data_IF_014288466645
#
_entry.id   IF_014288466645
#
_cell.length_a   1.000
_cell.length_b   1.000
_cell.length_c   1.000
_cell.angle_alpha   90.00
_cell.angle_beta   90.00
_cell.angle_gamma   90.00
#
_symmetry.space_group_name_H-M   'P 1'
#
loop_
_entity.id
_entity.type
_entity.pdbx_description
1 polymer ?
#
# COMPACT_ATOMS: atom_id res chain seq x y z
N UNK A 1 21.01 18.26 18.16
CA UNK A 1 20.29 17.03 17.34
C UNK A 1 21.28 17.14 15.94
N UNK A 2 20.85 15.60 15.94
CA UNK A 2 21.99 15.00 14.44
C UNK A 2 21.11 15.75 13.55
N UNK A 3 22.17 16.20 12.21
CA UNK A 3 22.06 16.51 11.13
C UNK A 3 21.76 15.52 10.23
N UNK A 4 21.28 15.17 8.96
CA UNK A 4 20.59 14.52 7.96
C UNK A 4 22.11 13.88 7.61
N UNK A 5 23.21 14.60 7.78
CA UNK A 5 24.91 14.25 7.40
C UNK A 5 25.28 13.17 8.21
N UNK A 6 25.08 13.44 9.44
CA UNK A 6 25.53 13.30 10.39
C UNK A 6 25.01 11.40 10.65
N UNK A 7 23.83 11.07 10.25
CA UNK A 7 23.30 10.51 10.59
C UNK A 7 23.41 9.26 9.32
N UNK A 8 23.52 9.70 8.51
CA UNK A 8 23.78 9.00 7.04
C UNK A 8 25.04 8.38 7.58
N UNK A 9 26.04 9.08 7.35
CA UNK A 9 27.87 9.18 7.60
C UNK A 9 27.91 7.84 9.46
N UNK A 10 27.35 7.91 9.88
CA UNK A 10 26.79 7.48 10.77
C UNK A 10 26.85 5.99 10.74
N UNK A 11 25.49 5.95 9.56
CA UNK A 11 25.15 4.31 9.39
C UNK A 11 25.44 3.92 8.27
N UNK A 12 26.36 4.28 7.10
CA UNK A 12 27.54 3.98 6.63
C UNK A 12 28.28 3.78 7.27
N UNK A 13 28.82 4.05 8.42
CA UNK A 13 29.66 3.37 9.11
C UNK A 13 29.79 1.89 10.12
N UNK A 14 28.34 1.66 10.38
CA UNK A 14 27.58 1.02 10.94
C UNK A 14 27.74 -0.12 10.28
N UNK A 15 27.43 0.06 9.24
CA UNK A 15 27.60 -1.12 7.94
C UNK A 15 28.82 -1.84 7.37
N UNK A 16 30.07 -0.83 7.93
CA UNK A 16 31.37 -1.23 7.46
C UNK A 16 31.58 -2.35 7.83
N UNK A 17 31.60 -3.48 6.93
CA UNK A 17 32.16 -4.73 7.86
C UNK A 17 31.02 -5.89 7.58
N UNK A 18 30.12 -5.54 7.57
CA UNK A 18 29.00 -6.28 8.06
C UNK A 18 27.94 -6.12 6.30
N UNK A 19 28.33 -5.56 5.73
CA UNK A 19 27.25 -5.04 4.37
C UNK A 19 26.74 -6.43 3.86
N UNK A 20 27.55 -7.41 3.45
CA UNK A 20 26.40 -8.67 2.43
C UNK A 20 25.94 -9.73 3.93
N UNK A 21 25.98 -9.39 5.13
CA UNK A 21 25.06 -9.88 6.12
C UNK A 21 24.05 -8.90 6.49
N UNK A 22 24.07 -7.67 6.58
CA UNK A 22 23.22 -6.72 6.69
C UNK A 22 22.17 -6.51 4.91
N UNK A 23 22.58 -7.36 3.38
CA UNK A 23 22.02 -7.55 2.98
C UNK A 23 21.09 -8.46 2.72
N UNK A 24 21.96 -9.85 3.43
CA UNK A 24 21.08 -10.65 3.66
C UNK A 24 20.14 -11.05 4.20
N UNK A 25 19.74 -10.50 5.74
CA UNK A 25 18.71 -10.06 6.94
C UNK A 25 18.06 -9.42 6.29
N UNK A 26 18.20 -8.04 5.20
CA UNK A 26 17.08 -7.37 4.16
C UNK A 26 16.27 -8.33 3.83
N UNK A 27 17.16 -8.76 2.70
CA UNK A 27 16.60 -9.79 1.97
C UNK A 27 15.62 -10.80 2.25
N UNK A 28 15.99 -11.19 3.29
CA UNK A 28 15.11 -12.74 4.52
C UNK A 28 14.30 -11.91 4.86
N UNK A 29 13.91 -10.75 5.20
CA UNK A 29 13.22 -9.77 6.25
C UNK A 29 12.06 -9.43 5.25
N UNK A 30 12.80 -8.36 3.52
CA UNK A 30 11.50 -8.43 2.74
C UNK A 30 10.67 -9.15 2.32
N UNK A 31 11.32 -10.70 1.61
CA UNK A 31 10.40 -11.99 1.64
C UNK A 31 9.83 -12.12 2.24
N UNK A 32 9.83 -12.14 3.81
CA UNK A 32 9.21 -12.89 4.25
C UNK A 32 8.04 -12.00 5.31
N UNK A 33 8.18 -10.79 4.84
CA UNK A 33 7.30 -9.47 5.43
C UNK A 33 6.00 -9.59 4.17
N UNK A 34 6.61 -9.49 3.15
CA UNK A 34 5.28 -9.38 2.11
C UNK A 34 5.72 -8.22 1.41
N UNK A 35 7.21 -7.51 1.48
CA UNK A 35 7.50 -6.26 0.59
C UNK A 35 8.27 -6.14 -0.36
N UNK A 36 7.88 -7.52 -1.25
CA UNK A 36 8.16 -7.68 -2.38
C UNK A 36 7.49 -8.42 -3.02
N UNK A 37 6.94 -7.52 -4.50
CA UNK A 37 5.72 -7.76 -5.52
C UNK A 37 5.95 -9.39 -5.97
N UNK A 38 6.60 -9.90 -5.68
CA UNK A 38 6.75 -11.42 -6.12
C UNK A 38 5.64 -12.27 -6.17
N UNK A 39 4.61 -11.71 -5.21
CA UNK A 39 3.55 -13.23 -5.93
C UNK A 39 1.84 -12.02 -6.25
N UNK A 40 2.03 -11.16 -7.03
CA UNK A 40 0.96 -10.01 -7.57
C UNK A 40 0.85 -10.60 -8.91
N UNK A 41 0.03 -11.45 -9.00
CA UNK A 41 -0.51 -11.51 -10.34
C UNK A 41 -1.13 -10.39 -10.92
N UNK A 42 -0.67 -9.78 -12.23
CA UNK A 42 -1.08 -8.63 -12.63
C UNK A 42 -2.12 -9.16 -13.66
N UNK A 43 -3.49 -8.88 -13.14
CA UNK A 43 -4.85 -9.10 -14.10
C UNK A 43 -4.26 -8.37 -15.55
N UNK A 44 -3.96 -9.40 -16.89
CA UNK A 44 -3.78 -8.40 -17.90
C UNK A 44 -5.31 -8.59 -18.31
N UNK A 45 -4.97 -7.45 -20.12
CA UNK A 45 -6.31 -7.60 -20.27
C UNK A 45 -6.53 -9.04 -21.27
N UNK A 46 -5.95 -9.96 -21.35
CA UNK A 46 -6.24 -11.22 -22.19
C UNK A 46 -6.59 -12.11 -21.34
N UNK A 47 -6.18 -11.88 -19.91
CA UNK A 47 -7.25 -12.41 -18.89
C UNK A 47 -8.63 -11.82 -18.63
N UNK A 48 -8.56 -10.83 -18.20
CA UNK A 48 -9.93 -9.99 -18.44
C UNK A 48 -11.01 -10.54 -19.77
N UNK A 49 -10.31 -10.41 -20.96
CA UNK A 49 -11.20 -10.95 -22.06
C UNK A 49 -11.55 -12.04 -21.87
N UNK A 50 -10.58 -13.25 -21.22
CA UNK A 50 -10.76 -14.75 -20.68
C UNK A 50 -12.63 -14.78 -19.97
N UNK A 51 -12.08 -13.82 -18.85
CA UNK A 51 -13.33 -13.71 -17.80
C UNK A 51 -14.46 -13.10 -18.44
N UNK A 52 -14.11 -12.07 -19.23
CA UNK A 52 -15.47 -11.85 -19.56
C UNK A 52 -15.88 -12.26 -21.03
N UNK A 53 -15.35 -12.86 -22.03
CA UNK A 53 -15.76 -13.54 -22.81
C UNK A 53 -16.45 -14.97 -22.44
N UNK A 54 -16.14 -15.51 -21.25
CA UNK A 54 -16.92 -16.41 -20.42
C UNK A 54 -18.33 -15.68 -20.76
N UNK A 55 -19.28 -16.61 -21.42
CA UNK A 55 -20.51 -16.43 -21.42
C UNK A 55 -20.83 -17.86 -20.41
N UNK A 56 -20.28 -17.63 -19.32
CA UNK A 56 -20.22 -18.79 -18.36
C UNK A 56 -21.46 -18.21 -17.51
N UNK A 57 -22.95 -18.75 -17.16
CA UNK A 57 -23.77 -18.45 -16.49
C UNK A 57 -23.12 -19.11 -15.20
N UNK A 58 -22.73 -17.29 -14.40
CA UNK A 58 -22.45 -17.80 -13.01
C UNK A 58 -23.03 -18.93 -12.29
N UNK A 59 -24.23 -19.37 -12.32
CA UNK A 59 -24.44 -20.10 -11.54
C UNK A 59 -24.22 -21.44 -11.97
N UNK A 60 -23.82 -22.07 -13.16
CA UNK A 60 -23.28 -23.32 -13.54
C UNK A 60 -21.96 -23.48 -13.42
N UNK A 61 -21.04 -22.01 -13.22
CA UNK A 61 -19.53 -22.33 -12.97
C UNK A 61 -19.60 -22.58 -11.37
N UNK A 62 -20.58 -21.70 -10.64
CA UNK A 62 -20.28 -21.50 -8.93
C UNK A 62 -20.96 -23.10 -8.49
N UNK A 63 -21.86 -24.39 -9.24
CA UNK A 63 -22.16 -24.88 -9.27
C UNK A 63 -20.93 -26.21 -9.68
N UNK A 64 -20.14 -25.87 -10.86
CA UNK A 64 -18.97 -26.71 -11.07
C UNK A 64 -17.87 -27.07 -9.47
N UNK A 65 -17.88 -28.54 -9.16
CA UNK A 65 -17.26 -28.75 -8.18
C UNK A 65 -15.61 -28.17 -8.11
N UNK A 66 -15.07 -28.36 -9.34
CA UNK A 66 -13.50 -28.01 -9.79
C UNK A 66 -13.54 -26.51 -8.97
N UNK A 67 -14.09 -25.94 -9.71
CA UNK A 67 -14.05 -24.46 -9.64
C UNK A 67 -14.38 -24.16 -8.34
N UNK A 68 -15.49 -24.54 -7.10
CA UNK A 68 -15.96 -24.36 -5.92
C UNK A 68 -14.53 -25.18 -4.96
N UNK A 69 -13.58 -25.97 -5.71
CA UNK A 69 -12.47 -26.25 -4.92
C UNK A 69 -11.31 -25.55 -4.91
N UNK A 70 -11.25 -24.57 -6.12
CA UNK A 70 -10.31 -23.48 -6.23
C UNK A 70 -10.41 -22.52 -5.62
N UNK A 71 -11.66 -21.45 -5.32
CA UNK A 71 -12.55 -20.59 -4.68
C UNK A 71 -12.22 -21.25 -3.09
N UNK A 72 -12.48 -22.29 -2.68
CA UNK A 72 -11.87 -22.78 -1.35
C UNK A 72 -10.74 -22.81 -0.94
N UNK A 73 -9.77 -23.23 -2.26
CA UNK A 73 -7.99 -23.48 -2.13
C UNK A 73 -7.47 -21.93 -1.83
N UNK A 74 -7.90 -20.92 -2.67
CA UNK A 74 -7.68 -19.70 -2.69
C UNK A 74 -8.25 -18.85 -1.63
N UNK A 75 -9.17 -19.12 -0.84
CA UNK A 75 -9.80 -18.27 0.14
C UNK A 75 -8.91 -19.16 1.50
N UNK A 76 -8.51 -20.55 1.62
CA UNK A 76 -7.45 -21.47 2.54
C UNK A 76 -6.26 -20.59 2.44
N UNK A 77 -5.72 -20.11 1.44
CA UNK A 77 -4.19 -20.29 0.65
C UNK A 77 -4.20 -17.93 1.65
N UNK A 78 -5.15 -17.49 1.13
CA UNK A 78 -5.71 -16.49 1.74
C UNK A 78 -5.80 -16.14 3.47
N UNK A 79 -6.18 -17.33 3.84
CA UNK A 79 -6.18 -17.15 5.36
C UNK A 79 -5.02 -17.52 5.91
N UNK A 80 -4.38 -18.22 5.30
CA UNK A 80 -2.83 -18.71 5.65
C UNK A 80 -1.96 -17.67 5.47
N UNK A 81 -1.84 -16.81 4.28
CA UNK A 81 -0.77 -15.78 4.31
C UNK A 81 -1.22 -14.90 5.17
N UNK A 82 -2.74 -14.26 5.35
CA UNK A 82 -2.85 -13.42 6.81
C UNK A 82 -2.80 -13.89 7.68
N UNK A 83 -2.70 -14.96 8.05
CA UNK A 83 -1.90 -15.74 9.64
C UNK A 83 -0.45 -15.58 9.49
N UNK A 84 -0.08 -15.80 8.69
CA UNK A 84 1.64 -15.44 8.07
C UNK A 84 2.18 -14.19 8.37
N UNK A 85 1.32 -12.93 7.87
CA UNK A 85 1.42 -11.64 8.23
C UNK A 85 1.05 -11.47 9.29
N UNK A 86 0.50 -12.19 10.09
CA UNK A 86 -0.02 -11.61 11.81
C UNK A 86 1.15 -12.20 12.07
N UNK A 87 1.35 -13.39 12.45
CA UNK A 87 2.12 -14.26 13.24
C UNK A 87 3.81 -14.19 13.11
N UNK A 88 4.27 -14.33 12.10
CA UNK A 88 5.31 -14.27 11.04
C UNK A 88 5.85 -12.92 11.10
N UNK A 89 5.36 -12.28 9.97
CA UNK A 89 5.97 -11.38 9.54
C UNK A 89 6.01 -10.16 10.38
N UNK A 90 5.50 -10.15 11.35
CA UNK A 90 5.30 -9.00 12.53
C UNK A 90 6.34 -9.14 13.36
N UNK A 91 6.95 -10.25 13.73
CA UNK A 91 8.01 -10.66 14.59
C UNK A 91 9.23 -10.54 13.41
N UNK A 92 9.03 -10.72 12.55
CA UNK A 92 10.45 -10.63 11.93
C UNK A 92 10.56 -9.34 11.60
N UNK A 93 9.43 -8.08 11.33
CA UNK A 93 10.13 -6.59 11.29
C UNK A 93 10.84 -6.39 12.76
N UNK A 94 10.39 -7.01 14.12
CA UNK A 94 10.81 -6.56 15.10
C UNK A 94 12.52 -7.06 15.53
N UNK A 95 12.53 -8.35 14.77
CA UNK A 95 13.84 -8.97 14.57
C UNK A 95 14.79 -8.27 13.70
N UNK A 96 14.61 -8.05 12.86
CA UNK A 96 15.39 -6.77 11.80
C UNK A 96 15.51 -5.74 12.45
N UNK A 97 14.49 -5.09 13.17
CA UNK A 97 15.14 -3.61 13.87
C UNK A 97 16.16 -3.90 15.08
N UNK A 98 15.97 -5.31 15.72
CA UNK A 98 16.79 -5.89 16.46
C UNK A 98 18.43 -6.05 16.17
N UNK A 99 18.31 -6.90 15.18
CA UNK A 99 19.64 -7.39 14.20
C UNK A 99 20.38 -6.09 13.88
N UNK A 100 19.86 -4.73 13.15
CA UNK A 100 20.02 -3.63 12.95
C UNK A 100 20.84 -2.87 13.76
N UNK A 101 20.24 -2.65 14.94
CA UNK A 101 20.32 -2.15 16.68
C UNK A 101 21.49 -2.69 16.98
N UNK A 102 22.09 -4.26 16.87
CA UNK A 102 22.72 -4.63 17.51
C UNK A 102 23.95 -4.75 16.94
N UNK A 103 24.21 -4.44 15.23
CA UNK A 103 24.76 -4.56 14.22
C UNK A 103 25.76 -3.30 14.63
N UNK A 104 24.75 -1.67 15.21
CA UNK A 104 25.40 -0.46 15.48
C UNK A 104 26.43 -0.68 16.69
N UNK A 105 25.56 -1.62 17.78
CA UNK A 105 26.14 -1.48 18.71
C UNK A 105 27.59 -2.58 19.57
N UNK A 106 27.68 -3.39 18.37
CA UNK A 106 28.73 -4.34 18.85
C UNK A 106 29.66 -4.81 17.82
N UNK A 107 30.96 -4.91 17.92
CA UNK A 107 31.36 -5.78 16.74
C UNK A 107 32.25 -7.43 17.87
N UNK A 108 31.36 -8.95 17.46
CA UNK A 108 31.27 -9.10 15.67
C UNK A 108 30.39 -8.46 15.22
N UNK A 109 29.90 -8.93 14.55
CA UNK A 109 28.51 -8.84 13.28
C UNK A 109 27.45 -9.80 14.05
N UNK A 110 26.30 -9.14 14.28
CA UNK A 110 25.38 -9.78 15.16
C UNK A 110 25.11 -11.47 13.50
N UNK A 111 24.77 -12.39 14.05
CA UNK A 111 24.58 -14.02 13.30
C UNK A 111 23.09 -13.45 12.78
N UNK A 112 22.73 -14.39 11.57
CA UNK A 112 21.42 -14.50 11.13
C UNK A 112 20.28 -14.61 12.15
N UNK A 113 20.69 -15.62 12.94
CA UNK A 113 19.24 -16.19 13.74
C UNK A 113 18.72 -15.00 14.86
N UNK A 114 20.14 -13.50 14.74
CA UNK A 114 19.37 -12.89 15.59
C UNK A 114 17.97 -12.15 15.32
N UNK A 115 17.53 -12.21 13.81
CA UNK A 115 16.56 -12.15 12.85
C UNK A 115 15.16 -12.93 13.70
N UNK A 116 15.60 -14.09 14.35
CA UNK A 116 14.27 -14.78 14.27
C UNK A 116 14.09 -15.24 16.01
N UNK A 117 15.50 -14.20 16.26
CA UNK A 117 15.23 -14.69 17.98
C UNK A 117 14.33 -14.13 18.96
N UNK A 118 12.94 -13.65 18.43
CA UNK A 118 11.93 -12.81 19.09
C UNK A 118 10.90 -14.09 18.97
N UNK A 119 10.69 -15.14 17.82
CA UNK A 119 9.94 -16.15 17.78
C UNK A 119 10.27 -17.09 19.28
N UNK A 120 11.65 -17.26 19.92
CA UNK A 120 12.04 -18.11 21.25
C UNK A 120 11.22 -17.16 22.64
N UNK A 121 11.02 -18.20 23.11
CA UNK A 121 10.19 -18.25 24.52
C UNK A 121 9.18 -17.37 24.23
N UNK A 122 9.04 -16.65 25.20
CA UNK A 122 7.40 -15.81 26.00
C UNK A 122 7.94 -14.52 25.39
N UNK A 123 8.86 -14.46 24.14
CA UNK A 123 8.44 -12.85 23.80
C UNK A 123 7.65 -12.62 22.25
N UNK A 124 7.56 -14.08 21.61
CA UNK A 124 6.54 -13.81 20.24
C UNK A 124 5.07 -13.55 20.48
N UNK A 125 4.43 -13.97 21.31
CA UNK A 125 2.89 -13.68 21.30
C UNK A 125 3.20 -11.88 21.54
N UNK A 126 3.83 -11.38 22.60
CA UNK A 126 4.03 -9.96 23.10
C UNK A 126 4.20 -8.88 22.13
N UNK A 127 5.33 -9.61 20.97
CA UNK A 127 5.70 -9.12 20.10
C UNK A 127 4.59 -8.76 19.12
N UNK A 128 3.75 -9.24 18.68
CA UNK A 128 3.16 -9.93 18.12
C UNK A 128 1.74 -8.96 18.31
N UNK A 129 1.22 -9.06 19.69
CA UNK A 129 -0.03 -8.26 20.07
C UNK A 129 0.26 -6.96 20.15
N UNK A 130 1.78 -6.07 20.33
CA UNK A 130 2.16 -4.86 20.43
C UNK A 130 2.48 -4.14 18.65
N UNK A 131 2.41 -4.98 17.88
CA UNK A 131 2.86 -4.82 16.34
C UNK A 131 1.53 -4.51 16.04
N UNK A 132 0.51 -5.86 16.12
CA UNK A 132 -1.05 -5.79 15.85
C UNK A 132 -1.82 -4.33 16.47
N UNK A 133 -1.56 -4.06 17.45
CA UNK A 133 -2.01 -3.03 18.23
C UNK A 133 -1.69 -1.87 17.25
N UNK A 134 -0.29 -1.69 17.12
CA UNK A 134 0.50 -0.51 16.22
C UNK A 134 -0.86 -0.47 15.08
N UNK A 135 -0.91 -1.76 13.93
CA UNK A 135 -1.23 -1.89 12.93
C UNK A 135 -2.46 -1.41 12.91
N UNK A 136 -3.14 -1.81 13.85
CA UNK A 136 -4.82 -1.48 13.64
C UNK A 136 -5.10 -0.25 13.84
N UNK A 137 -4.77 0.78 14.79
CA UNK A 137 -4.66 1.90 15.08
C UNK A 137 -4.15 2.92 13.59
N UNK A 138 -3.02 2.56 13.10
CA UNK A 138 -2.61 3.40 11.50
C UNK A 138 -3.48 2.59 10.73
N UNK A 139 -4.11 1.39 10.50
CA UNK A 139 -5.11 1.11 9.82
C UNK A 139 -6.71 1.88 10.18
N UNK A 140 -6.86 2.31 11.56
CA UNK A 140 -8.03 3.13 11.59
C UNK A 140 -7.77 4.63 11.18
N UNK A 141 -6.29 5.26 11.30
CA UNK A 141 -6.10 6.11 10.77
C UNK A 141 -6.43 6.41 9.54
N UNK A 142 -5.68 5.26 8.79
CA UNK A 142 -6.07 5.29 6.87
C UNK A 142 -7.44 5.40 6.68
N UNK A 143 -8.39 5.21 7.53
CA UNK A 143 -9.90 5.18 7.04
C UNK A 143 -10.45 6.66 7.41
N UNK A 144 -9.85 7.49 7.89
CA UNK A 144 -10.17 9.00 7.43
C UNK A 144 -10.04 9.97 5.81
N UNK A 145 -9.14 9.30 5.31
CA UNK A 145 -9.20 10.08 4.21
C UNK A 145 -10.11 9.37 3.30
N UNK A 146 -10.92 8.29 3.59
CA UNK A 146 -11.68 7.44 2.67
C UNK A 146 -13.46 8.07 2.70
N UNK A 147 -13.32 8.27 3.79
CA UNK A 147 -14.89 9.44 4.40
C UNK A 147 -14.61 10.27 3.25
N UNK A 148 -14.42 11.46 2.73
CA UNK A 148 -14.42 12.19 2.05
C UNK A 148 -14.50 11.91 0.13
N UNK A 149 -13.35 10.91 0.06
CA UNK A 149 -13.68 9.53 -1.29
C UNK A 149 -14.93 9.03 -1.39
N UNK A 150 -15.35 8.51 -0.36
CA UNK A 150 -16.49 7.86 -0.83
C UNK A 150 -17.54 8.87 -0.64
N UNK A 151 -17.40 9.55 0.53
CA UNK A 151 -19.28 11.03 0.05
C UNK A 151 -18.83 11.23 -1.21
N UNK A 152 -17.66 11.75 -1.46
CA UNK A 152 -17.94 12.45 -2.61
C UNK A 152 -17.97 11.65 -4.06
N UNK A 153 -17.94 10.68 -3.94
CA UNK A 153 -18.68 9.26 -5.32
C UNK A 153 -19.85 9.14 -4.69
N UNK A 154 -20.18 9.39 -3.64
CA UNK A 154 -21.87 9.02 -3.53
C UNK A 154 -22.67 10.14 -3.99
N UNK A 155 -21.91 11.27 -3.59
CA UNK A 155 -22.56 12.72 -3.96
C UNK A 155 -22.91 12.70 -5.42
N UNK A 156 -21.59 12.54 -6.18
CA UNK A 156 -21.93 13.10 -7.18
C UNK A 156 -22.64 12.63 -8.41
N UNK A 157 -22.54 10.63 -7.46
CA UNK A 157 -23.29 9.61 -8.47
C UNK A 157 -24.83 10.30 -8.41
N UNK A 158 -25.30 10.37 -7.16
CA UNK A 158 -26.37 10.81 -6.62
C UNK A 158 -26.79 12.33 -7.96
N UNK A 159 -25.62 13.22 -7.96
CA UNK A 159 -26.18 14.45 -8.48
C UNK A 159 -26.39 13.91 -9.84
N UNK A 160 -25.45 13.24 -10.24
CA UNK A 160 -25.56 13.08 -11.85
C UNK A 160 -26.86 11.88 -12.08
N UNK A 161 -27.61 11.08 -11.73
CA UNK A 161 -28.42 10.52 -11.44
C UNK A 161 -29.98 11.92 -11.36
N UNK A 162 -29.66 12.86 -10.16
CA UNK A 162 -31.35 13.37 -10.31
C UNK A 162 -31.49 14.37 -10.84
N UNK A 163 -30.08 15.49 -11.67
CA UNK A 163 -30.33 16.43 -12.53
C UNK A 163 -30.06 16.07 -13.85
N UNK A 164 -29.47 15.11 -14.41
CA UNK A 164 -29.04 14.60 -15.34
C UNK A 164 -28.14 16.23 -16.17
N UNK A 165 -27.13 16.45 -15.70
CA UNK A 165 -26.62 17.84 -16.06
C UNK A 165 -25.70 17.71 -17.36
N UNK A 166 -25.27 16.35 -17.63
CA UNK A 166 -24.87 16.23 -19.21
C UNK A 166 -25.81 16.55 -19.84
N UNK A 167 -25.62 17.28 -20.89
CA UNK A 167 -26.62 16.95 -22.34
C UNK A 167 -25.54 16.11 -23.29
N UNK A 168 -26.31 14.92 -23.54
CA UNK A 168 -26.03 14.12 -24.36
C UNK A 168 -26.17 14.18 -25.92
N UNK A 169 -25.61 14.30 -26.68
CA UNK A 169 -25.94 14.62 -28.23
C UNK A 169 -27.44 14.15 -28.56
N UNK A 170 -28.26 14.47 -29.49
CA UNK A 170 -29.34 13.97 -29.71
C UNK A 170 -29.37 12.91 -30.62
N UNK A 171 -28.16 12.54 -31.42
CA UNK A 171 -28.22 11.54 -32.11
C UNK A 171 -27.18 10.52 -31.90
N UNK A 172 -26.82 10.87 -30.54
CA UNK A 172 -25.91 9.82 -29.94
C UNK A 172 -26.79 8.61 -29.12
N UNK A 173 -26.40 7.51 -30.06
CA UNK A 173 -27.23 5.98 -29.16
C UNK A 173 -26.24 5.00 -28.93
N UNK A 174 -26.40 4.52 -27.60
CA UNK A 174 -25.48 3.77 -26.73
C UNK A 174 -25.45 2.30 -27.35
N UNK A 175 -26.61 2.22 -27.98
CA UNK A 175 -26.94 0.80 -28.71
C UNK A 175 -26.49 0.21 -30.57
N UNK A 176 -25.98 0.98 -30.73
CA UNK A 176 -25.35 1.44 -31.68
C UNK A 176 -23.69 0.95 -31.35
N UNK A 177 -23.25 1.44 -30.45
CA UNK A 177 -21.78 0.96 -30.39
C UNK A 177 -21.51 -0.48 -30.16
N UNK A 178 -22.51 -0.85 -29.30
CA UNK A 178 -22.02 -2.55 -28.78
C UNK A 178 -22.18 -3.64 -29.93
N UNK A 179 -23.02 -2.74 -31.13
CA UNK A 179 -23.26 -3.58 -32.44
C UNK A 179 -22.06 -3.88 -33.29
N UNK A 180 -22.04 -2.15 -33.13
CA UNK A 180 -20.31 -1.87 -34.27
C UNK A 180 -18.97 -2.57 -33.91
N UNK A 181 -18.87 -3.07 -32.87
CA UNK A 181 -17.62 -3.28 -32.14
C UNK A 181 -16.76 -4.43 -33.02
N UNK A 182 -15.53 -3.90 -33.49
CA UNK A 182 -14.71 -4.55 -33.99
C UNK A 182 -12.96 -4.83 -33.99
N UNK A 183 -11.92 -4.98 -33.62
CA UNK A 183 -10.99 -5.18 -32.72
C UNK A 183 -10.13 -4.54 -34.02
N UNK A 184 -10.68 -5.49 -35.51
CA UNK A 184 -10.15 -4.85 -36.26
C UNK A 184 -9.72 -3.70 -37.20
N UNK A 185 -10.52 -2.33 -36.28
CA UNK A 185 -10.97 -0.90 -36.91
C UNK A 185 -11.23 -0.13 -35.92
N UNK A 186 -9.85 0.09 -35.00
CA UNK A 186 -10.03 1.18 -33.97
C UNK A 186 -10.27 2.34 -34.46
N UNK A 187 -10.01 2.95 -35.30
CA UNK A 187 -10.29 4.22 -35.81
C UNK A 187 -11.60 4.67 -36.79
N UNK A 188 -12.87 3.92 -37.12
CA UNK A 188 -13.94 4.21 -37.11
C UNK A 188 -15.07 4.21 -36.23
N UNK A 189 -14.39 3.42 -35.22
CA UNK A 189 -14.83 3.35 -33.76
C UNK A 189 -14.99 4.31 -32.70
N UNK A 190 -14.26 5.34 -32.90
CA UNK A 190 -14.10 6.89 -32.26
C UNK A 190 -14.66 7.81 -33.08
N UNK A 191 -14.87 7.44 -34.40
CA UNK A 191 -14.75 8.83 -35.34
C UNK A 191 -16.19 9.51 -34.74
N UNK A 192 -17.19 8.70 -34.39
CA UNK A 192 -18.23 9.14 -33.49
C UNK A 192 -18.29 10.09 -32.23
N UNK A 193 -17.17 9.63 -31.81
CA UNK A 193 -17.24 10.23 -30.43
C UNK A 193 -16.19 11.26 -30.89
N UNK A 194 -15.18 11.13 -31.23
CA UNK A 194 -14.49 12.41 -32.08
C UNK A 194 -15.43 13.54 -32.90
N UNK A 195 -15.94 13.10 -33.35
CA UNK A 195 -16.88 14.24 -34.63
C UNK A 195 -17.94 14.83 -33.21
N UNK A 196 -18.17 14.24 -32.02
CA UNK A 196 -19.30 14.70 -31.26
C UNK A 196 -18.78 15.56 -30.01
N UNK A 197 -17.96 14.76 -29.73
CA UNK A 197 -16.55 15.43 -28.79
C UNK A 197 -16.47 17.04 -28.61
N UNK A 198 -16.36 17.75 -29.52
CA UNK A 198 -16.54 19.14 -29.03
C UNK A 198 -17.65 20.04 -29.15
N UNK A 199 -18.82 19.50 -29.81
CA UNK A 199 -19.78 19.72 -29.26
C UNK A 199 -20.54 19.43 -27.94
N UNK A 200 -20.52 18.34 -27.41
CA UNK A 200 -20.55 17.46 -25.84
C UNK A 200 -19.38 18.60 -25.23
N UNK A 201 -18.56 19.05 -25.08
CA UNK A 201 -17.94 19.76 -23.96
C UNK A 201 -18.20 20.77 -24.29
N UNK A 202 -18.35 21.96 -25.21
CA UNK A 202 -19.22 23.10 -25.28
C UNK A 202 -20.58 23.19 -24.74
N UNK A 203 -21.36 22.23 -24.84
CA UNK A 203 -22.77 22.09 -24.41
C UNK A 203 -22.53 21.98 -22.97
N UNK A 204 -21.60 20.81 -22.37
CA UNK A 204 -21.78 20.57 -21.18
C UNK A 204 -20.05 21.29 -20.25
N UNK A 205 -19.69 22.60 -21.21
CA UNK A 205 -18.78 23.16 -20.00
C UNK A 205 -19.19 23.34 -18.90
N UNK A 206 -20.10 23.82 -18.04
CA UNK A 206 -20.56 24.38 -16.75
C UNK A 206 -20.67 23.03 -16.22
N UNK A 207 -21.25 22.02 -16.36
CA UNK A 207 -21.61 21.17 -15.51
C UNK A 207 -20.08 20.02 -15.30
N UNK A 208 -19.49 20.03 -16.52
CA UNK A 208 -18.14 19.49 -16.29
C UNK A 208 -17.09 20.16 -15.05
N UNK A 209 -17.42 21.34 -15.64
CA UNK A 209 -16.35 22.05 -14.34
C UNK A 209 -16.56 22.10 -13.25
N UNK A 210 -18.33 22.21 -12.71
CA UNK A 210 -18.44 21.75 -11.41
C UNK A 210 -18.04 20.15 -10.85
N UNK A 211 -18.67 19.30 -11.39
CA UNK A 211 -17.77 17.97 -11.10
C UNK A 211 -16.69 17.63 -11.10
N UNK A 212 -15.82 18.39 -11.87
CA UNK A 212 -14.34 18.81 -11.49
C UNK A 212 -13.94 19.14 -10.43
N UNK A 213 -14.92 20.65 -10.32
CA UNK A 213 -14.57 21.07 -9.35
C UNK A 213 -14.81 20.54 -7.73
N UNK A 214 -15.41 19.72 -7.84
CA UNK A 214 -16.42 18.41 -6.73
C UNK A 214 -15.12 17.51 -6.90
N UNK A 215 -14.38 17.07 -7.47
CA UNK A 215 -13.34 16.01 -7.67
C UNK A 215 -12.43 16.78 -6.90
N UNK A 216 -12.09 17.60 -7.18
CA UNK A 216 -10.72 18.28 -6.67
C UNK A 216 -10.83 18.73 -5.30
N UNK A 217 -12.27 19.65 -4.91
CA UNK A 217 -12.06 19.48 -3.31
C UNK A 217 -12.29 18.80 -2.46
N UNK A 218 -13.20 16.59 -3.09
CA UNK A 218 -12.98 16.12 -2.60
C UNK A 218 -11.28 15.48 -2.44
N UNK A 219 -10.54 15.87 -3.29
CA UNK A 219 -8.77 15.37 -3.58
C UNK A 219 -8.30 15.88 -2.15
N UNK A 220 -8.48 17.52 -2.53
CA UNK A 220 -7.33 18.28 -1.53
C UNK A 220 -7.69 18.05 -0.15
N UNK A 221 -9.12 17.85 0.30
CA UNK A 221 -9.76 17.75 1.88
C UNK A 221 -9.33 16.27 2.29
N UNK A 222 -9.50 14.72 0.95
CA UNK A 222 -8.85 13.97 1.51
C UNK A 222 -7.04 14.08 1.19
N UNK A 223 -6.79 14.51 0.72
CA UNK A 223 -4.62 14.77 0.82
C UNK A 223 -4.74 15.60 2.77
N UNK A 224 -5.80 16.27 2.37
CA UNK A 224 -5.47 17.40 4.18
C UNK A 224 -5.75 16.22 4.90
N UNK A 225 -6.33 15.32 5.19
CA UNK A 225 -6.71 14.38 6.42
C UNK A 225 -5.92 12.97 5.82
N UNK A 226 -5.09 12.86 5.08
CA UNK A 226 -3.94 12.16 5.34
C UNK A 226 -2.41 12.97 5.94
N UNK A 227 -2.63 14.14 6.33
CA UNK A 227 -1.44 14.72 7.45
C UNK A 227 -1.51 14.18 8.63
N UNK A 228 -2.50 13.57 9.34
CA UNK A 228 -2.51 12.88 10.82
C UNK A 228 -2.10 11.64 10.50
N UNK A 229 -2.76 11.18 8.79
CA UNK A 229 -1.74 9.43 9.26
C UNK A 229 -0.88 9.81 9.41
N UNK A 230 0.02 10.52 7.84
CA UNK A 230 1.34 10.50 8.30
C UNK A 230 2.25 10.99 9.39
N UNK A 231 1.52 11.87 10.17
CA UNK A 231 2.12 12.48 11.85
C UNK A 231 2.24 10.95 12.62
N UNK A 232 0.69 9.88 12.43
CA UNK A 232 1.15 9.17 13.54
C UNK A 232 1.98 7.73 13.12
N UNK A 233 1.51 7.63 11.63
CA UNK A 233 2.94 6.76 11.50
C UNK A 233 4.52 6.91 11.26
N UNK A 234 4.98 8.28 11.43
CA UNK A 234 6.09 8.67 12.11
C UNK A 234 5.72 8.72 13.76
N UNK A 235 5.05 8.63 14.28
CA UNK A 235 4.76 8.82 15.77
C UNK A 235 4.99 7.19 16.45
N UNK A 236 4.81 6.49 15.66
CA UNK A 236 4.53 5.15 15.79
C UNK A 236 6.10 4.18 15.17
N UNK A 237 6.68 4.66 14.48
CA UNK A 237 8.37 4.32 13.89
C UNK A 237 8.65 3.36 14.50
N UNK A 238 9.29 3.83 15.88
CA UNK A 238 10.16 3.73 17.01
C UNK A 238 9.56 2.03 17.22
N UNK A 239 8.51 2.10 17.26
CA UNK A 239 7.74 0.96 18.16
C UNK A 239 8.30 -0.70 17.53
N UNK A 240 9.04 -1.06 16.34
CA UNK A 240 9.60 -1.97 16.24
C UNK A 240 11.15 -2.11 16.98
N UNK A 241 11.66 -0.85 16.99
CA UNK A 241 12.69 -0.85 18.05
C UNK A 241 12.93 -1.21 19.59
N UNK A 242 11.43 -0.42 19.98
CA UNK A 242 11.25 -0.45 21.15
C UNK A 242 11.19 -1.88 21.83
N UNK A 243 10.48 -2.54 20.79
CA UNK A 243 9.94 -4.18 20.91
C UNK A 243 10.81 -5.02 20.91
N UNK A 244 12.09 -4.63 19.94
CA UNK A 244 13.21 -5.35 19.72
C UNK A 244 14.12 -5.37 21.10
N UNK A 245 14.06 -4.15 21.87
CA UNK A 245 15.17 -4.39 23.20
C UNK A 245 14.25 -4.69 24.26
N UNK A 246 12.69 -4.75 24.36
CA UNK A 246 11.93 -5.00 25.40
C UNK A 246 10.52 -6.04 24.66
N UNK A 247 10.33 -6.52 24.40
CA UNK A 247 9.59 -6.79 23.92
C UNK A 247 8.18 -7.01 24.76
N UNK A 248 8.11 -7.24 26.06
CA UNK A 248 7.35 -7.14 27.28
C UNK A 248 7.37 -6.14 27.29
N UNK A 249 7.70 -4.97 27.54
CA UNK A 249 6.79 -3.59 27.79
C UNK A 249 5.45 -3.74 27.84
N UNK A 250 4.76 -4.21 26.97
CA UNK A 250 3.51 -4.18 26.40
C UNK A 250 3.33 -2.80 25.48
N UNK A 251 2.13 -3.03 24.95
CA UNK A 251 1.83 -2.87 23.57
C UNK A 251 1.55 -0.78 23.85
N UNK A 252 0.83 -0.65 24.85
CA UNK A 252 0.39 0.72 25.29
C UNK A 252 2.08 1.34 25.52
N UNK A 253 2.59 0.64 26.57
CA UNK A 253 4.25 1.53 26.83
C UNK A 253 5.00 1.64 25.72
N UNK A 254 5.20 0.74 24.60
CA UNK A 254 5.59 1.09 24.00
C UNK A 254 5.34 1.95 22.97
N UNK A 255 4.24 2.05 22.29
CA UNK A 255 3.90 3.25 21.49
C UNK A 255 3.89 4.88 22.33
N UNK A 256 3.57 4.98 23.74
CA UNK A 256 3.59 5.79 24.52
C UNK A 256 5.49 6.30 24.27
N UNK A 257 6.16 5.29 24.06
CA UNK A 257 7.68 5.71 24.40
C UNK A 257 7.86 6.03 23.22
N UNK A 258 7.36 5.24 21.91
CA UNK A 258 7.57 6.06 20.58
C UNK A 258 7.41 7.12 20.16
N UNK A 259 5.96 7.67 20.27
CA UNK A 259 5.61 8.91 20.36
C UNK A 259 5.95 10.15 21.37
N UNK A 260 7.05 9.55 22.53
CA UNK A 260 7.89 10.26 23.09
C UNK A 260 8.97 11.09 22.53
N UNK A 261 9.77 9.67 22.05
CA UNK A 261 11.12 9.89 21.16
C UNK A 261 11.28 10.51 20.32
N UNK A 262 9.84 10.75 19.33
CA UNK A 262 9.52 11.26 18.13
C UNK A 262 8.87 12.53 18.15
N UNK A 263 8.52 12.97 19.61
CA UNK A 263 7.88 14.53 19.55
C UNK A 263 8.97 15.56 19.15
N UNK A 264 8.49 16.47 18.57
CA UNK A 264 9.27 17.55 17.69
C UNK A 264 10.32 17.19 16.70
N UNK A 265 10.41 15.99 16.57
CA UNK A 265 11.07 15.66 15.70
C UNK A 265 10.62 14.77 14.34
N UNK A 266 8.83 14.97 14.09
CA UNK A 266 8.46 14.10 13.01
C UNK A 266 8.59 14.82 11.19
N UNK A 267 8.95 16.08 11.57
CA UNK A 267 9.31 16.78 10.31
C UNK A 267 10.98 16.45 9.70
N UNK A 268 11.68 16.56 11.02
CA UNK A 268 12.53 15.66 10.15
C UNK A 268 12.92 14.14 9.78
N UNK A 269 12.33 13.56 10.53
CA UNK A 269 12.23 11.73 9.94
C UNK A 269 11.16 12.42 8.32
N UNK A 270 10.24 13.19 8.40
CA UNK A 270 9.86 13.29 7.31
C UNK A 270 11.07 13.70 5.87
N UNK A 271 11.56 14.35 6.36
CA UNK A 271 12.68 15.07 5.72
C UNK A 271 13.74 14.01 5.06
N UNK A 272 14.13 13.41 6.43
CA UNK A 272 15.26 12.04 5.56
C UNK A 272 14.62 10.91 5.35
N UNK A 273 13.12 10.84 5.29
CA UNK A 273 12.83 9.77 3.92
C UNK A 273 12.56 10.46 2.93
N UNK A 274 12.10 11.77 2.70
CA UNK A 274 12.24 12.24 1.41
C UNK A 274 13.79 12.38 0.56
N UNK A 275 14.60 12.51 1.99
CA UNK A 275 15.84 12.17 1.40
C UNK A 275 16.80 10.65 0.65
N UNK A 276 16.28 9.72 1.02
CA UNK A 276 16.21 8.21 0.51
C UNK A 276 14.70 7.87 -1.46
N UNK A 277 14.08 9.05 -1.23
CA UNK A 277 13.39 8.76 -2.39
C UNK A 277 13.92 8.73 -3.63
N UNK A 278 14.93 8.96 -4.28
CA UNK A 278 16.03 8.77 -5.41
C UNK A 278 16.73 7.50 -5.22
N UNK A 279 16.59 6.63 -3.80
CA UNK A 279 17.18 5.65 -3.68
C UNK A 279 16.11 4.30 -4.14
N UNK A 280 14.87 4.95 -3.65
CA UNK A 280 13.36 4.36 -4.07
C UNK A 280 13.12 3.87 -5.88
N UNK A 281 13.15 5.32 -5.91
CA UNK A 281 13.19 5.24 -7.64
C UNK A 281 14.10 4.72 -8.00
N UNK A 282 15.48 4.67 -8.00
CA UNK A 282 16.65 3.78 -8.67
C UNK A 282 16.03 2.17 -8.04
N UNK A 283 15.52 1.86 -7.26
CA UNK A 283 15.20 0.65 -7.08
C UNK A 283 13.86 -0.27 -7.62
N UNK A 284 13.30 0.93 -8.10
CA UNK A 284 11.93 0.60 -8.95
C UNK A 284 12.40 0.41 -10.60
N UNK A 285 13.08 1.41 -11.08
CA UNK A 285 14.03 1.38 -12.24
C UNK A 285 14.59 -0.03 -12.53
N UNK A 286 15.51 -0.45 -11.32
CA UNK A 286 16.43 -1.96 -11.42
C UNK A 286 15.76 -3.30 -10.85
N UNK A 287 14.41 -2.81 -11.00
CA UNK A 287 13.70 -4.05 -10.93
C UNK A 287 14.39 -5.24 -9.79
N UNK A 288 13.89 -4.88 -8.26
CA UNK A 288 13.84 -5.40 -7.16
C UNK A 288 14.77 -5.01 -6.01
N UNK A 289 15.98 -4.85 -7.01
CA UNK A 289 17.54 -4.93 -5.96
C UNK A 289 17.54 -3.62 -4.77
N UNK A 290 16.99 -1.97 -5.14
CA UNK A 290 16.77 -1.11 -4.66
C UNK A 290 15.90 -1.05 -3.36
N UNK A 291 15.15 -2.02 -3.47
CA UNK A 291 13.81 -1.94 -2.10
C UNK A 291 13.91 -2.52 -1.47
N UNK A 292 15.84 -3.27 -0.81
CA UNK A 292 16.36 -4.03 0.17
C UNK A 292 17.21 -2.34 1.08
N UNK A 293 16.86 -1.30 0.37
CA UNK A 293 17.73 -0.59 1.46
C UNK A 293 16.60 0.95 1.50
#
# INVERSE_FOLDING_TARGET
MWTRQELKTNAKKSLTGSYWMALLVGLIASVLTGSTSIFQYEFDRNDMHRFAGMEVAWPNLMQNFWVQLIMVSIGIAALVALLFRIFVSTVIEVGESRWFSRNRESKPTPSLGQLFSLFQGSNWMPTVGAMLWMYFWLWLWSLLPLIPIIGGIIFTVIYIAAFQPIAWPADWDWGQWQQNWSWNNQTDQFRGFQDHAPEFFRNNQAAIAVIFAIAVGVLLVACLLTIPVLIKRYAYRMTPWILADNPRIGFRRALKLSRRMTRGHKFELFILDLSFVGWYLLGLILFVVGVVF
#
